data_IF_622298661054
#
_entry.id   IF_622298661054
#
_cell.length_a   1.000
_cell.length_b   1.000
_cell.length_c   1.000
_cell.angle_alpha   90.00
_cell.angle_beta   90.00
_cell.angle_gamma   90.00
#
_symmetry.space_group_name_H-M   'P 1'
#
loop_
_entity.id
_entity.type
_entity.pdbx_description
1 polymer ?
#
# COMPACT_ATOMS: atom_id res chain seq x y z
N UNK A 1 35.39 -9.70 -12.58
CA UNK A 1 34.51 -8.54 -11.72
C UNK A 1 34.03 -7.23 -11.89
N UNK A 2 33.24 -7.16 -13.07
CA UNK A 2 32.05 -7.35 -14.04
C UNK A 2 30.97 -6.73 -13.33
N UNK A 3 29.87 -6.74 -13.97
CA UNK A 3 28.29 -6.22 -13.97
C UNK A 3 28.11 -5.19 -12.99
N UNK A 4 27.34 -4.08 -13.37
CA UNK A 4 26.26 -4.08 -14.44
C UNK A 4 25.35 -2.97 -13.41
N UNK A 5 25.02 -2.37 -14.36
CA UNK A 5 23.43 -2.19 -14.30
C UNK A 5 22.87 -0.22 -14.44
N UNK A 6 21.82 -0.51 -16.33
CA UNK A 6 21.28 0.08 -16.99
C UNK A 6 20.69 1.21 -16.28
N UNK A 7 20.28 2.26 -16.81
CA UNK A 7 19.17 3.52 -16.62
C UNK A 7 19.50 4.09 -17.68
N UNK A 8 18.46 3.64 -18.77
CA UNK A 8 17.08 4.27 -19.20
C UNK A 8 17.20 5.69 -19.42
N UNK A 9 16.50 5.32 -21.35
CA UNK A 9 16.49 6.39 -21.88
C UNK A 9 14.69 6.94 -21.53
N UNK A 10 14.88 8.13 -20.72
CA UNK A 10 13.83 8.53 -20.53
C UNK A 10 13.63 10.31 -20.90
N UNK A 11 12.31 10.12 -22.72
CA UNK A 11 12.30 11.77 -22.58
C UNK A 11 11.99 12.54 -21.07
N UNK A 12 12.12 13.59 -20.75
CA UNK A 12 12.16 13.97 -19.99
C UNK A 12 10.18 14.97 -20.91
N UNK A 13 8.87 14.34 -20.20
CA UNK A 13 8.05 14.71 -19.59
C UNK A 13 8.25 16.47 -19.95
N UNK A 14 7.60 16.63 -21.06
CA UNK A 14 6.78 18.25 -21.17
C UNK A 14 5.58 18.44 -20.04
N UNK A 15 6.45 19.27 -18.39
CA UNK A 15 5.49 19.59 -17.57
C UNK A 15 4.40 20.34 -17.55
N UNK A 16 4.55 20.54 -18.65
CA UNK A 16 2.91 21.25 -19.19
C UNK A 16 1.78 20.73 -19.63
N UNK A 17 0.78 20.91 -19.13
CA UNK A 17 -0.80 20.59 -19.77
C UNK A 17 -0.77 21.49 -20.73
N UNK A 18 -0.93 21.49 -21.99
CA UNK A 18 -1.48 22.49 -22.56
C UNK A 18 -2.76 22.66 -23.14
N UNK A 19 -3.01 22.83 -22.24
CA UNK A 19 -5.14 22.91 -21.31
C UNK A 19 -5.45 24.13 -22.60
N UNK A 20 -6.42 23.60 -23.23
CA UNK A 20 -7.76 24.59 -24.33
C UNK A 20 -7.61 26.12 -23.68
N UNK A 21 -7.14 26.45 -23.51
CA UNK A 21 -7.29 28.15 -22.48
C UNK A 21 -6.87 28.76 -23.72
N UNK A 22 -7.45 29.66 -24.81
CA UNK A 22 -6.88 30.20 -25.29
C UNK A 22 -6.30 31.48 -24.75
N UNK A 23 -4.85 31.29 -24.60
CA UNK A 23 -3.79 32.19 -24.06
C UNK A 23 -4.32 33.71 -25.28
N UNK A 24 -4.14 34.59 -24.34
CA UNK A 24 -5.06 35.98 -25.73
C UNK A 24 -3.40 36.34 -25.87
N UNK A 25 -3.34 36.38 -27.46
CA UNK A 25 -2.04 36.53 -28.05
C UNK A 25 -1.70 38.46 -27.65
N UNK A 26 -2.52 38.89 -26.86
CA UNK A 26 -2.57 40.22 -26.91
C UNK A 26 -1.06 40.25 -25.97
N UNK A 27 -0.59 39.39 -25.29
CA UNK A 27 1.53 39.43 -24.45
C UNK A 27 2.35 39.29 -24.98
N UNK A 28 2.28 38.33 -25.98
CA UNK A 28 3.41 38.07 -26.89
C UNK A 28 3.30 38.70 -27.78
N UNK A 29 4.19 39.76 -27.31
CA UNK A 29 4.91 40.62 -28.56
C UNK A 29 6.01 39.53 -29.03
N UNK A 30 6.29 38.92 -30.26
CA UNK A 30 7.02 38.22 -30.79
C UNK A 30 8.53 39.02 -31.07
N UNK A 31 9.35 39.02 -30.52
CA UNK A 31 10.67 39.67 -31.27
C UNK A 31 10.94 39.56 -32.64
N UNK A 32 10.09 40.79 -33.28
CA UNK A 32 10.34 41.20 -34.26
C UNK A 32 12.42 41.28 -34.52
N UNK A 33 12.91 40.83 -35.29
CA UNK A 33 14.16 40.98 -35.09
C UNK A 33 14.28 41.86 -36.46
N UNK A 34 13.20 43.05 -36.34
CA UNK A 34 12.82 43.78 -37.35
C UNK A 34 13.49 45.57 -36.24
N UNK A 35 13.73 46.54 -36.80
CA UNK A 35 13.45 48.02 -36.13
C UNK A 35 12.50 48.13 -35.06
N UNK A 36 12.13 48.51 -33.95
CA UNK A 36 10.81 48.66 -33.20
C UNK A 36 10.00 49.85 -33.86
N UNK A 37 8.46 49.87 -33.44
CA UNK A 37 7.96 51.28 -33.78
C UNK A 37 8.80 52.51 -33.22
N UNK A 38 8.79 52.67 -32.33
CA UNK A 38 9.37 53.22 -31.37
C UNK A 38 11.41 54.19 -31.80
N UNK A 39 11.61 53.64 -32.31
CA UNK A 39 12.83 53.70 -32.94
C UNK A 39 13.28 54.55 -34.54
N UNK A 40 13.70 55.79 -34.69
CA UNK A 40 13.70 56.37 -35.51
C UNK A 40 14.06 55.78 -36.88
N UNK A 41 13.65 56.47 -37.71
CA UNK A 41 14.35 56.15 -39.08
C UNK A 41 15.49 56.62 -39.22
N UNK A 42 16.69 55.74 -39.86
CA UNK A 42 18.02 55.95 -40.08
C UNK A 42 18.09 57.28 -40.88
N UNK A 43 19.06 58.39 -40.19
CA UNK A 43 19.07 59.90 -41.12
C UNK A 43 18.97 59.57 -42.86
N UNK A 44 19.85 58.49 -42.76
CA UNK A 44 19.81 58.44 -44.78
C UNK A 44 18.91 58.16 -45.24
N UNK A 45 17.72 57.37 -44.79
CA UNK A 45 16.30 56.95 -45.01
C UNK A 45 15.61 57.61 -44.86
N UNK A 46 15.26 58.68 -43.96
CA UNK A 46 14.16 59.79 -43.29
C UNK A 46 13.29 60.56 -44.69
N UNK A 47 14.67 60.44 -45.59
CA UNK A 47 13.92 61.88 -46.74
C UNK A 47 14.44 60.85 -48.26
N UNK A 48 14.49 59.42 -48.25
CA UNK A 48 14.73 58.76 -49.37
C UNK A 48 13.30 58.06 -50.14
N UNK A 49 13.37 58.70 -50.98
CA UNK A 49 12.59 58.19 -52.23
C UNK A 49 12.43 57.16 -52.99
N UNK A 50 11.89 56.19 -52.81
CA UNK A 50 12.41 54.86 -53.68
C UNK A 50 11.83 55.05 -55.04
N UNK A 51 12.77 55.12 -56.20
CA UNK A 51 12.40 55.52 -57.47
C UNK A 51 11.70 54.30 -57.82
N UNK A 52 10.46 54.42 -58.45
CA UNK A 52 9.91 53.10 -59.01
C UNK A 52 10.65 53.11 -60.34
N UNK A 53 11.00 51.46 -60.91
CA UNK A 53 11.51 51.05 -62.07
C UNK A 53 10.44 51.78 -63.09
N UNK A 54 11.37 52.42 -64.33
CA UNK A 54 10.12 52.30 -65.43
C UNK A 54 10.50 51.27 -66.27
N UNK A 55 9.10 50.64 -66.28
CA UNK A 55 8.52 49.81 -67.54
C UNK A 55 7.81 49.88 -68.55
N UNK A 56 8.21 49.41 -69.36
CA UNK A 56 7.36 49.39 -70.69
C UNK A 56 5.42 49.46 -70.44
N UNK A 57 4.95 50.05 -70.50
CA UNK A 57 3.03 50.17 -71.24
C UNK A 57 2.52 48.65 -71.29
N UNK A 58 3.45 48.25 -72.56
CA UNK A 58 2.73 47.05 -72.92
C UNK A 58 2.96 45.85 -71.98
N UNK A 59 4.20 45.86 -71.03
CA UNK A 59 4.69 44.94 -70.26
C UNK A 59 3.72 44.84 -69.04
N UNK A 60 3.05 46.06 -68.53
CA UNK A 60 2.64 46.44 -67.24
C UNK A 60 0.81 45.94 -67.86
N UNK A 61 0.56 45.98 -68.94
CA UNK A 61 -0.29 45.20 -69.26
C UNK A 61 -0.59 43.94 -69.48
N UNK A 62 0.10 43.36 -69.95
CA UNK A 62 0.51 41.42 -70.21
C UNK A 62 0.51 41.08 -68.67
N UNK A 63 0.98 41.80 -67.87
CA UNK A 63 1.48 41.09 -66.58
C UNK A 63 0.27 41.47 -65.62
N UNK A 64 -0.87 42.64 -66.01
CA UNK A 64 -1.88 42.61 -65.26
C UNK A 64 -2.89 41.69 -65.87
N UNK A 65 -2.68 41.77 -67.34
CA UNK A 65 -3.56 40.15 -67.85
C UNK A 65 -3.39 38.72 -67.23
N UNK A 66 -2.00 38.58 -67.16
CA UNK A 66 -1.53 37.09 -66.92
C UNK A 66 -1.87 37.14 -65.28
N UNK A 67 -1.60 37.83 -64.29
CA UNK A 67 -1.85 38.00 -63.12
C UNK A 67 -3.63 37.53 -63.00
N UNK A 68 -4.31 38.70 -63.73
CA UNK A 68 -5.25 38.71 -63.13
C UNK A 68 -6.28 37.08 -63.87
N UNK A 69 -6.13 36.39 -64.58
CA UNK A 69 -5.81 35.42 -65.07
C UNK A 69 -5.93 34.64 -64.05
N UNK A 70 -4.37 34.17 -63.62
CA UNK A 70 -4.07 33.69 -63.02
C UNK A 70 -4.52 33.23 -61.47
N UNK A 71 -4.97 34.75 -61.02
CA UNK A 71 -5.95 34.62 -59.20
C UNK A 71 -7.64 34.42 -59.80
N UNK A 72 -7.98 34.60 -60.84
CA UNK A 72 -9.46 33.37 -61.43
C UNK A 72 -8.86 32.25 -60.97
N UNK A 73 -8.22 31.58 -61.85
CA UNK A 73 -8.22 30.37 -61.48
C UNK A 73 -7.54 29.43 -60.85
N UNK A 74 -6.35 30.36 -59.78
CA UNK A 74 -6.70 30.38 -58.27
C UNK A 74 -7.58 30.23 -57.21
N UNK A 75 -8.55 31.19 -57.29
CA UNK A 75 -9.72 31.34 -56.88
C UNK A 75 -10.79 29.81 -56.83
N UNK A 76 -10.54 29.52 -58.52
CA UNK A 76 -11.36 28.47 -58.61
C UNK A 76 -11.28 27.48 -58.15
N UNK A 77 -10.02 26.99 -58.04
CA UNK A 77 -9.09 25.87 -57.83
C UNK A 77 -9.59 25.90 -55.62
N UNK A 78 -9.32 26.94 -55.49
CA UNK A 78 -9.60 27.24 -54.03
C UNK A 78 -10.58 27.33 -53.60
N UNK A 79 -11.97 27.55 -54.23
CA UNK A 79 -13.53 27.28 -54.14
C UNK A 79 -13.56 25.63 -54.17
N UNK A 80 -13.34 24.83 -55.23
CA UNK A 80 -13.44 23.31 -55.19
C UNK A 80 -13.27 22.76 -54.06
N UNK A 81 -11.90 23.00 -53.54
CA UNK A 81 -11.08 22.56 -52.79
C UNK A 81 -11.50 22.82 -51.07
N UNK A 82 -12.18 23.69 -51.28
CA UNK A 82 -13.52 24.30 -50.04
C UNK A 82 -14.19 23.58 -50.08
N UNK A 83 -15.37 23.86 -51.18
CA UNK A 83 -16.78 22.78 -51.59
C UNK A 83 -16.51 21.32 -51.17
N UNK A 84 -15.08 20.27 -51.68
CA UNK A 84 -14.94 18.78 -51.50
C UNK A 84 -14.65 18.98 -49.98
N UNK A 85 -14.09 19.66 -49.09
CA UNK A 85 -13.62 19.35 -47.36
C UNK A 85 -14.93 19.39 -46.87
N UNK A 86 -15.75 20.61 -47.12
CA UNK A 86 -16.91 20.54 -46.50
C UNK A 86 -18.06 19.40 -47.17
N UNK A 87 -17.87 19.15 -48.33
CA UNK A 87 -18.77 17.44 -48.82
C UNK A 87 -17.88 16.57 -47.65
N UNK A 88 -16.77 16.55 -47.73
CA UNK A 88 -16.59 15.46 -46.66
C UNK A 88 -16.43 15.48 -45.04
N UNK A 89 -16.72 16.71 -45.14
CA UNK A 89 -17.26 16.73 -43.40
C UNK A 89 -18.47 16.39 -43.37
N UNK A 90 -19.34 17.13 -44.19
CA UNK A 90 -21.20 16.59 -44.31
C UNK A 90 -21.20 15.10 -44.52
N UNK A 91 -20.03 14.31 -44.84
CA UNK A 91 -20.44 12.85 -44.80
C UNK A 91 -20.70 12.41 -43.66
N UNK A 92 -20.93 12.83 -42.72
CA UNK A 92 -22.24 12.84 -41.00
C UNK A 92 -22.63 11.67 -41.09
N UNK A 93 -23.59 11.21 -42.09
CA UNK A 93 -24.35 9.94 -42.27
C UNK A 93 -23.58 8.83 -41.81
N UNK A 94 -22.43 8.22 -41.93
CA UNK A 94 -21.85 7.16 -41.77
C UNK A 94 -20.74 7.21 -40.38
N UNK A 95 -20.79 8.73 -40.10
CA UNK A 95 -19.99 9.13 -38.77
C UNK A 95 -21.41 9.18 -37.39
N UNK A 96 -22.01 9.76 -38.07
CA UNK A 96 -23.06 8.89 -37.10
C UNK A 96 -23.80 8.12 -37.32
N UNK A 97 -23.99 7.05 -38.12
CA UNK A 97 -24.44 5.58 -37.74
C UNK A 97 -23.28 4.83 -37.28
N UNK A 98 -21.74 5.40 -37.42
CA UNK A 98 -20.74 4.82 -36.35
C UNK A 98 -20.77 5.48 -34.62
N UNK A 99 -21.05 6.16 -34.88
CA UNK A 99 -21.72 6.64 -33.12
C UNK A 99 -22.73 6.34 -32.83
N UNK A 100 -23.71 6.09 -33.43
CA UNK A 100 -24.91 5.21 -32.95
C UNK A 100 -24.59 3.49 -32.53
N UNK A 101 -23.85 3.01 -33.40
CA UNK A 101 -23.23 1.92 -33.08
C UNK A 101 -22.10 1.87 -31.93
N UNK A 102 -21.29 3.18 -31.56
CA UNK A 102 -20.97 3.13 -30.57
C UNK A 102 -21.17 3.11 -29.26
N UNK A 103 -22.41 3.57 -28.97
CA UNK A 103 -23.03 3.90 -28.03
C UNK A 103 -24.07 2.56 -27.50
N UNK A 104 -23.95 1.99 -28.51
CA UNK A 104 -25.00 0.99 -28.68
C UNK A 104 -24.49 -0.42 -28.00
N UNK A 105 -23.26 -0.70 -28.25
CA UNK A 105 -22.08 -1.43 -27.88
C UNK A 105 -21.61 -0.89 -26.74
N UNK A 106 -21.13 0.35 -26.23
CA UNK A 106 -20.62 0.81 -24.60
C UNK A 106 -22.43 0.73 -23.91
N UNK A 107 -23.86 0.55 -24.00
CA UNK A 107 -24.43 -0.08 -23.52
C UNK A 107 -24.40 -1.19 -23.13
N UNK A 108 -24.62 -2.23 -24.41
CA UNK A 108 -24.56 -3.34 -24.05
C UNK A 108 -22.77 -3.91 -22.87
N UNK A 109 -21.59 -3.63 -22.95
CA UNK A 109 -20.84 -3.41 -22.44
C UNK A 109 -20.84 -3.00 -20.34
N UNK A 110 -21.75 -1.67 -20.60
CA UNK A 110 -22.38 -1.74 -19.18
C UNK A 110 -22.64 -2.60 -18.63
N UNK A 111 -23.71 -3.34 -19.67
CA UNK A 111 -24.96 -4.32 -18.95
C UNK A 111 -23.99 -5.32 -18.62
N UNK A 112 -23.30 -5.74 -19.22
CA UNK A 112 -22.00 -7.16 -19.28
C UNK A 112 -21.38 -7.11 -18.08
N UNK A 113 -20.70 -5.85 -17.45
CA UNK A 113 -20.19 -5.21 -16.68
C UNK A 113 -21.24 -5.17 -15.23
N UNK A 114 -22.36 -4.73 -15.35
CA UNK A 114 -23.07 -5.12 -14.04
C UNK A 114 -23.36 -6.37 -13.58
N UNK A 115 -23.84 -7.17 -14.56
CA UNK A 115 -23.88 -8.02 -14.42
C UNK A 115 -22.94 -9.29 -13.61
N UNK A 116 -21.74 -9.06 -14.39
CA UNK A 116 -20.60 -9.75 -13.59
C UNK A 116 -20.43 -9.46 -12.60
N UNK A 117 -20.41 -7.93 -12.12
CA UNK A 117 -20.35 -7.27 -10.94
C UNK A 117 -21.29 -8.11 -9.42
N UNK A 118 -22.36 -8.20 -10.31
CA UNK A 118 -23.74 -9.14 -9.31
C UNK A 118 -23.07 -10.70 -8.97
N UNK A 119 -22.79 -11.05 -10.28
CA UNK A 119 -22.01 -12.36 -9.87
C UNK A 119 -20.71 -12.26 -8.66
N UNK A 120 -20.08 -11.37 -9.05
CA UNK A 120 -18.59 -11.40 -7.92
C UNK A 120 -19.25 -10.91 -6.76
N UNK A 121 -20.01 -9.98 -6.09
CA UNK A 121 -20.82 -9.69 -5.05
C UNK A 121 -21.88 -11.49 -4.60
N UNK A 122 -22.40 -11.98 -5.37
CA UNK A 122 -22.69 -12.76 -4.46
C UNK A 122 -21.52 -13.91 -4.10
N UNK A 123 -20.86 -14.21 -4.64
CA UNK A 123 -19.56 -14.79 -4.21
C UNK A 123 -18.76 -13.99 -2.83
N UNK A 124 -18.81 -13.01 -2.68
CA UNK A 124 -18.15 -12.08 -1.94
C UNK A 124 -18.73 -12.41 -0.76
N UNK A 125 -20.23 -12.52 -0.75
CA UNK A 125 -21.08 -12.78 0.13
C UNK A 125 -20.77 -13.89 0.38
N UNK A 126 -20.99 -15.03 0.10
CA UNK A 126 -20.49 -16.37 0.53
C UNK A 126 -19.39 -16.59 0.84
N UNK A 127 -18.57 -15.84 0.49
CA UNK A 127 -17.17 -16.17 0.99
C UNK A 127 -16.73 -15.40 2.74
N UNK A 128 -17.69 -13.96 2.88
CA UNK A 128 -17.79 -13.04 4.12
C UNK A 128 -18.68 -13.85 5.08
N UNK A 129 -19.95 -14.88 4.53
CA UNK A 129 -20.54 -15.47 5.68
C UNK A 129 -19.92 -16.54 6.46
N UNK A 130 -18.81 -17.61 5.57
CA UNK A 130 -17.78 -18.12 5.93
C UNK A 130 -16.91 -17.77 6.53
N UNK A 131 -16.35 -16.82 6.32
CA UNK A 131 -15.53 -15.80 7.38
C UNK A 131 -15.60 -15.60 8.36
N UNK A 132 -17.11 -15.00 8.74
CA UNK A 132 -17.67 -14.51 9.42
C UNK A 132 -18.25 -16.00 10.63
N UNK A 133 -18.82 -17.41 10.12
CA UNK A 133 -18.92 -18.53 10.69
C UNK A 133 -17.71 -19.19 11.61
N UNK A 134 -16.60 -18.93 11.04
CA UNK A 134 -15.09 -19.42 11.22
C UNK A 134 -14.71 -18.77 12.63
N UNK A 135 -15.06 -17.28 12.01
CA UNK A 135 -14.28 -16.10 13.13
C UNK A 135 -15.24 -16.38 14.74
N UNK A 136 -16.38 -16.72 14.67
CA UNK A 136 -17.38 -16.84 15.76
C UNK A 136 -17.04 -18.36 16.02
N UNK A 137 -16.73 -19.76 15.87
CA UNK A 137 -16.16 -20.80 15.88
C UNK A 137 -14.92 -20.41 16.93
N UNK A 138 -13.86 -19.66 15.96
CA UNK A 138 -13.16 -19.62 16.86
C UNK A 138 -12.90 -18.55 18.25
N UNK A 139 -13.95 -17.42 18.53
CA UNK A 139 -14.25 -16.94 19.44
C UNK A 139 -14.52 -17.11 20.41
N UNK A 140 -15.57 -18.45 20.07
CA UNK A 140 -16.64 -19.66 21.32
C UNK A 140 -15.54 -20.63 21.69
N UNK A 141 -14.45 -20.72 21.17
CA UNK A 141 -13.11 -21.94 21.16
C UNK A 141 -12.08 -21.07 22.19
N UNK A 142 -11.98 -19.73 21.88
CA UNK A 142 -11.20 -19.27 22.71
C UNK A 142 -11.87 -18.74 23.97
N UNK A 143 -12.72 -18.69 24.26
CA UNK A 143 -13.64 -18.12 25.49
C UNK A 143 -13.89 -19.81 26.28
N UNK A 144 -14.09 -20.79 25.62
CA UNK A 144 -14.12 -21.92 26.63
C UNK A 144 -12.65 -22.54 27.16
N UNK A 145 -11.64 -22.16 26.60
CA UNK A 145 -10.25 -22.41 26.99
C UNK A 145 -9.77 -21.17 27.93
N UNK A 146 -10.09 -20.33 27.67
CA UNK A 146 -10.26 -19.05 28.90
C UNK A 146 -10.45 -19.59 29.90
N UNK A 147 -12.22 -19.55 29.89
CA UNK A 147 -12.73 -20.11 31.08
C UNK A 147 -12.14 -21.42 32.02
N UNK A 148 -11.56 -22.58 31.10
CA UNK A 148 -10.89 -23.66 31.22
C UNK A 148 -9.75 -23.07 32.67
N UNK A 149 -8.62 -22.47 31.51
CA UNK A 149 -7.49 -21.80 32.26
C UNK A 149 -8.22 -21.00 33.20
N UNK A 150 -8.77 -20.01 33.62
CA UNK A 150 -9.70 -19.63 34.68
C UNK A 150 -9.64 -20.71 35.72
N UNK A 151 -10.52 -21.19 35.42
CA UNK A 151 -11.43 -22.67 36.55
C UNK A 151 -9.88 -23.24 37.18
N UNK A 152 -8.81 -24.09 36.37
CA UNK A 152 -7.82 -24.68 36.53
C UNK A 152 -6.89 -23.52 37.68
N UNK A 153 -6.36 -22.37 37.10
CA UNK A 153 -5.90 -21.25 38.21
C UNK A 153 -6.59 -21.08 39.34
N UNK A 154 -7.74 -20.84 39.53
CA UNK A 154 -8.58 -20.74 40.98
C UNK A 154 -8.79 -22.13 41.89
N UNK A 155 -8.61 -23.44 40.85
CA UNK A 155 -8.44 -24.30 41.82
C UNK A 155 -6.98 -25.03 42.56
N UNK A 156 -5.94 -24.17 41.81
CA UNK A 156 -4.64 -24.26 41.88
C UNK A 156 -4.66 -22.98 43.28
N UNK A 157 -5.12 -21.74 43.44
CA UNK A 157 -5.38 -20.65 43.88
C UNK A 157 -5.83 -21.46 45.44
N UNK A 158 -6.83 -21.68 45.31
CA UNK A 158 -7.73 -22.20 46.81
C UNK A 158 -6.68 -23.69 47.18
N UNK A 159 -6.02 -24.20 46.36
CA UNK A 159 -5.46 -25.64 47.32
C UNK A 159 -3.79 -24.88 47.82
N UNK A 160 -3.32 -23.55 47.67
CA UNK A 160 -2.38 -22.87 47.67
C UNK A 160 -2.82 -22.62 49.24
N UNK A 161 -3.79 -21.59 49.30
CA UNK A 161 -4.85 -21.26 50.42
C UNK A 161 -4.69 -22.17 51.28
N UNK A 162 -5.60 -23.11 50.92
CA UNK A 162 -5.98 -24.29 52.39
C UNK A 162 -3.86 -24.84 53.29
N UNK A 163 -3.20 -25.60 51.56
CA UNK A 163 -2.22 -25.61 52.22
C UNK A 163 -1.08 -24.08 52.75
N UNK A 164 -1.67 -23.41 53.09
CA UNK A 164 -0.81 -21.91 53.90
C UNK A 164 -1.83 -22.31 54.89
N UNK A 165 -3.00 -22.19 54.85
CA UNK A 165 -3.51 -22.04 56.30
C UNK A 165 -3.41 -23.69 56.94
N UNK A 166 -3.31 -24.47 56.45
CA UNK A 166 -2.45 -25.50 57.56
C UNK A 166 -1.42 -25.41 57.95
N UNK A 167 -0.38 -24.57 57.50
CA UNK A 167 1.26 -24.47 57.69
C UNK A 167 0.83 -23.15 59.08
N UNK A 168 0.42 -22.79 58.47
CA UNK A 168 -0.06 -21.34 59.51
C UNK A 168 -0.66 -21.86 60.98
N UNK A 169 -1.24 -23.08 61.03
CA UNK A 169 -1.40 -23.36 62.14
C UNK A 169 -0.52 -24.00 62.95
N UNK A 170 0.92 -24.52 62.59
CA UNK A 170 2.36 -24.95 63.12
C UNK A 170 3.24 -23.74 62.84
N UNK A 171 2.60 -22.68 62.39
CA UNK A 171 3.76 -21.51 63.42
C UNK A 171 3.60 -21.24 64.59
N UNK A 172 4.54 -20.70 65.25
CA UNK A 172 4.68 -20.48 67.02
C UNK A 172 4.30 -19.02 67.22
N UNK A 173 3.45 -19.26 68.25
CA UNK A 173 2.79 -18.19 68.45
C UNK A 173 3.51 -17.71 69.62
N UNK A 174 3.22 -16.56 70.34
CA UNK A 174 3.86 -15.45 71.57
C UNK A 174 4.14 -16.14 72.58
N UNK A 175 2.69 -16.88 73.36
CA UNK A 175 1.92 -17.81 73.85
C UNK A 175 3.07 -19.08 73.71
N UNK A 176 3.36 -19.61 72.98
CA UNK A 176 3.97 -20.92 72.90
C UNK A 176 5.59 -20.99 72.63
N UNK A 177 6.04 -19.91 72.41
CA UNK A 177 7.40 -19.76 72.13
C UNK A 177 8.42 -19.99 72.93
N UNK A 178 8.07 -20.15 74.82
CA UNK A 178 9.01 -20.75 75.55
C UNK A 178 8.91 -21.87 75.19
N UNK A 179 7.89 -22.85 75.34
CA UNK A 179 8.33 -24.39 74.92
C UNK A 179 8.16 -24.83 73.86
N UNK A 180 8.57 -23.75 72.24
CA UNK A 180 8.68 -24.16 71.64
C UNK A 180 10.63 -23.69 71.82
N UNK A 181 10.96 -23.18 72.05
CA UNK A 181 12.33 -23.11 72.57
C UNK A 181 13.03 -24.17 73.11
N UNK A 182 12.46 -25.15 73.95
CA UNK A 182 12.99 -25.85 75.07
C UNK A 182 12.76 -27.33 73.86
N UNK A 183 12.09 -27.79 73.36
CA UNK A 183 11.42 -28.93 72.57
C UNK A 183 12.66 -28.60 71.08
N UNK A 184 13.29 -27.61 70.79
CA UNK A 184 13.67 -27.55 69.91
C UNK A 184 15.64 -28.07 70.48
N UNK A 185 15.64 -27.34 71.67
CA UNK A 185 16.91 -27.83 72.52
C UNK A 185 17.24 -29.31 72.59
N UNK A 186 15.74 -30.06 73.09
CA UNK A 186 15.62 -31.12 73.62
C UNK A 186 16.09 -32.29 71.87
N UNK A 187 15.28 -31.51 70.32
CA UNK A 187 15.60 -32.70 69.84
C UNK A 187 16.00 -32.05 68.51
N UNK A 188 17.46 -32.26 68.70
CA UNK A 188 18.28 -31.30 67.31
C UNK A 188 17.78 -31.91 66.53
N UNK A 189 17.61 -31.47 65.08
CA UNK A 189 17.52 -32.03 64.00
C UNK A 189 18.43 -31.62 63.04
N UNK A 190 18.88 -32.95 62.25
CA UNK A 190 20.17 -32.94 61.19
C UNK A 190 19.09 -33.22 59.78
N UNK A 191 19.73 -32.30 59.15
CA UNK A 191 19.14 -32.47 57.31
C UNK A 191 20.08 -32.68 56.83
N UNK A 192 21.42 -33.26 57.02
CA UNK A 192 22.63 -33.72 56.43
C UNK A 192 22.08 -34.69 55.68
N UNK A 193 22.39 -35.11 54.22
CA UNK A 193 21.97 -36.21 53.74
C UNK A 193 22.97 -36.24 52.43
N UNK A 194 22.93 -37.93 52.17
CA UNK A 194 24.30 -38.08 50.98
C UNK A 194 23.04 -38.97 49.93
N UNK A 195 23.75 -38.27 48.46
CA UNK A 195 22.80 -38.92 47.37
C UNK A 195 23.75 -39.83 46.39
N UNK A 196 23.20 -40.99 46.18
CA UNK A 196 23.98 -41.96 45.60
C UNK A 196 23.91 -41.62 44.06
N UNK A 197 24.60 -41.96 42.86
CA UNK A 197 24.00 -41.71 42.00
C UNK A 197 23.27 -41.96 40.59
N UNK A 198 22.18 -43.11 41.45
CA UNK A 198 20.63 -43.63 41.42
C UNK A 198 19.68 -42.97 41.66
N UNK A 199 20.21 -41.94 42.44
CA UNK A 199 19.23 -40.91 43.33
C UNK A 199 18.65 -41.18 44.48
N UNK A 200 19.26 -42.46 45.64
CA UNK A 200 18.80 -43.54 46.78
C UNK A 200 19.35 -41.78 47.84
N UNK A 201 18.84 -41.79 48.97
CA UNK A 201 19.01 -40.53 49.96
C UNK A 201 19.23 -41.77 51.13
N UNK A 202 20.57 -41.09 51.81
CA UNK A 202 21.02 -41.45 52.86
C UNK A 202 20.82 -40.43 54.18
N UNK A 203 20.45 -40.41 54.65
CA UNK A 203 20.22 -39.50 55.72
C UNK A 203 20.84 -39.97 56.99
N UNK A 204 21.85 -38.72 57.49
CA UNK A 204 22.86 -38.80 58.32
C UNK A 204 24.37 -38.17 57.89
N UNK A 205 24.69 -37.63 59.23
CA UNK A 205 26.08 -36.86 58.81
C UNK A 205 27.37 -38.00 58.51
N UNK A 206 26.79 -38.88 59.30
CA UNK A 206 28.07 -40.69 59.30
C UNK A 206 27.78 -41.65 58.52
N UNK A 207 26.18 -41.66 58.27
CA UNK A 207 25.78 -43.14 57.56
C UNK A 207 26.35 -43.26 56.42
N UNK A 208 27.04 -44.65 56.28
CA UNK A 208 27.25 -45.22 55.00
C UNK A 208 26.41 -45.90 54.10
N UNK A 209 26.03 -45.81 52.82
CA UNK A 209 25.07 -46.85 52.25
C UNK A 209 25.15 -48.08 52.55
N UNK A 210 26.31 -48.98 53.51
CA UNK A 210 26.70 -50.25 54.21
C UNK A 210 25.84 -50.57 55.05
N UNK A 211 25.62 -49.65 55.46
CA UNK A 211 24.83 -49.46 57.38
C UNK A 211 23.17 -49.33 57.34
N UNK A 212 22.56 -49.34 56.02
CA UNK A 212 21.33 -49.03 55.99
C UNK A 212 20.88 -50.57 55.36
N UNK A 213 19.83 -51.16 55.96
CA UNK A 213 19.47 -52.40 54.97
C UNK A 213 18.58 -51.99 53.88
N UNK A 214 18.72 -52.73 52.56
CA UNK A 214 18.33 -52.58 51.31
C UNK A 214 16.32 -52.24 51.24
N UNK A 215 15.64 -52.11 52.39
CA UNK A 215 14.37 -51.90 52.17
C UNK A 215 13.93 -50.69 52.96
N UNK A 216 15.09 -50.06 53.62
CA UNK A 216 15.01 -48.77 54.04
C UNK A 216 15.39 -47.66 53.45
N UNK A 217 15.72 -48.13 51.86
CA UNK A 217 15.86 -47.03 50.82
C UNK A 217 15.29 -46.28 50.35
N UNK A 218 14.79 -44.75 50.89
CA UNK A 218 14.47 -43.63 50.03
C UNK A 218 14.69 -43.41 48.63
N UNK A 219 13.92 -43.05 47.40
CA UNK A 219 14.64 -42.94 46.61
C UNK A 219 13.89 -41.46 46.37
N UNK A 220 14.63 -40.30 45.44
CA UNK A 220 14.20 -38.94 45.16
C UNK A 220 13.09 -39.72 43.85
N UNK A 221 11.76 -39.22 44.04
CA UNK A 221 10.49 -39.52 43.37
C UNK A 221 11.21 -37.91 41.99
N UNK A 222 11.89 -38.57 40.57
CA UNK A 222 12.19 -37.37 39.57
C UNK A 222 10.96 -37.46 38.98
N UNK A 223 10.47 -36.39 39.56
CA UNK A 223 9.45 -35.12 39.19
C UNK A 223 9.85 -34.75 37.65
N UNK A 224 10.07 -35.46 36.20
CA UNK A 224 10.22 -34.77 34.92
C UNK A 224 9.34 -33.67 35.09
N UNK A 225 10.42 -32.46 35.49
CA UNK A 225 9.51 -31.21 35.03
C UNK A 225 9.19 -30.98 33.80
N UNK A 226 8.10 -31.38 33.13
CA UNK A 226 7.89 -30.97 31.67
C UNK A 226 7.73 -29.61 31.30
#
# INVERSE_FOLDING_TARGET
MSSSLRCFLGSPHLWYPVNQTAVSLLGSQSVRWRKPRWLPVAPSKQFRIPKKPQVPEADVRELKRLNDNYKTVMKAVRKHLREESVRTADTSELAMQQVAQEEEEHQQLMEYNRQENLRVAALREERIRKEHEAEIARVEASLVKQAQIAAEAEQEVLRIINETQELVKTFIKREDLEKAIEEAMENPTDYNFALDQEGHIFRGRTTKPQDVKIEEWEQLESKVLI
#
